data_IF_357085422437
#
_entry.id   IF_357085422437
#
_cell.length_a   1.000
_cell.length_b   1.000
_cell.length_c   1.000
_cell.angle_alpha   90.00
_cell.angle_beta   90.00
_cell.angle_gamma   90.00
#
_symmetry.space_group_name_H-M   'P 1'
#
loop_
_entity.id
_entity.type
_entity.pdbx_description
1 polymer ?
#
# COMPACT_ATOMS: atom_id res chain seq x y z
N UNK A 1 -3.97 -17.86 51.15
CA UNK A 1 -3.79 -16.97 49.44
C UNK A 1 -4.80 -18.31 48.45
N UNK A 2 -5.62 -17.78 47.85
CA UNK A 2 -6.26 -18.52 46.72
C UNK A 2 -5.74 -17.87 45.15
N UNK A 3 -4.87 -19.15 44.64
CA UNK A 3 -4.62 -18.81 42.99
C UNK A 3 -5.89 -18.54 42.53
N UNK A 4 -6.05 -17.67 41.60
CA UNK A 4 -6.89 -17.29 40.43
C UNK A 4 -6.55 -18.30 39.04
N UNK A 5 -6.96 -19.26 38.81
CA UNK A 5 -6.84 -20.57 37.40
C UNK A 5 -7.17 -19.45 36.50
N UNK A 6 -5.29 -19.82 35.81
CA UNK A 6 -5.31 -18.82 34.84
C UNK A 6 -5.96 -19.42 33.12
N UNK A 7 -7.09 -19.84 33.79
CA UNK A 7 -7.72 -19.86 32.53
C UNK A 7 -8.42 -18.67 31.87
N UNK A 8 -9.08 -17.87 32.92
CA UNK A 8 -9.76 -16.56 32.17
C UNK A 8 -8.92 -15.65 31.35
N UNK A 9 -7.37 -15.75 31.80
CA UNK A 9 -6.37 -14.64 30.95
C UNK A 9 -6.10 -15.25 30.09
N UNK A 10 -6.63 -16.75 29.61
CA UNK A 10 -5.58 -16.98 28.09
C UNK A 10 -7.09 -16.89 26.87
N UNK A 11 -8.28 -17.08 27.83
CA UNK A 11 -10.09 -16.68 26.72
C UNK A 11 -9.73 -14.99 26.76
N UNK A 12 -9.40 -14.27 27.56
CA UNK A 12 -9.55 -12.55 27.54
C UNK A 12 -8.25 -12.64 26.19
N UNK A 13 -7.49 -12.81 26.34
CA UNK A 13 -5.91 -12.62 25.10
C UNK A 13 -6.84 -12.93 24.23
N UNK A 14 -7.39 -14.15 23.72
CA UNK A 14 -7.82 -14.54 22.53
C UNK A 14 -9.19 -13.16 22.07
N UNK A 15 -9.87 -12.91 22.88
CA UNK A 15 -11.07 -11.77 23.04
C UNK A 15 -9.99 -10.48 22.45
N UNK A 16 -9.22 -10.23 23.06
CA UNK A 16 -8.19 -9.07 22.92
C UNK A 16 -7.48 -8.81 21.59
N UNK A 17 -7.25 -9.85 21.46
CA UNK A 17 -6.28 -10.59 19.99
C UNK A 17 -7.13 -10.40 18.91
N UNK A 18 -8.54 -10.90 18.60
CA UNK A 18 -9.40 -10.81 17.79
C UNK A 18 -10.30 -9.37 17.64
N UNK A 19 -10.33 -8.35 18.69
CA UNK A 19 -10.61 -6.58 18.69
C UNK A 19 -9.81 -5.96 18.21
N UNK A 20 -8.47 -6.74 18.12
CA UNK A 20 -7.41 -5.86 17.83
C UNK A 20 -7.30 -5.87 16.27
N UNK A 21 -7.07 -7.34 16.14
CA UNK A 21 -7.25 -7.42 14.32
C UNK A 21 -8.65 -7.31 13.73
N UNK A 22 -9.86 -6.93 14.47
CA UNK A 22 -10.89 -5.84 13.91
C UNK A 22 -11.05 -4.84 13.84
N UNK A 23 -10.11 -4.17 14.70
CA UNK A 23 -9.85 -2.64 14.83
C UNK A 23 -9.28 -2.11 13.97
N UNK A 24 -7.36 -2.99 13.75
CA UNK A 24 -6.87 -2.76 12.89
C UNK A 24 -7.49 -2.74 11.25
N UNK A 25 -8.35 -3.55 11.12
CA UNK A 25 -9.16 -3.90 9.73
C UNK A 25 -9.69 -2.72 9.72
N UNK A 26 -10.26 -2.49 10.67
CA UNK A 26 -11.46 -0.90 10.49
C UNK A 26 -10.66 0.08 10.55
N UNK A 27 -9.84 0.40 11.15
CA UNK A 27 -9.19 1.13 11.49
C UNK A 27 -8.01 2.04 9.95
N UNK A 28 -7.36 0.97 9.61
CA UNK A 28 -6.00 0.90 8.19
C UNK A 28 -7.36 1.63 7.13
N UNK A 29 -8.83 0.55 7.11
CA UNK A 29 -9.50 0.66 6.12
C UNK A 29 -10.37 2.14 5.66
N UNK A 30 -10.16 3.69 7.25
CA UNK A 30 -11.15 4.32 7.37
C UNK A 30 -10.19 5.35 6.72
N UNK A 31 -9.40 5.66 6.19
CA UNK A 31 -8.08 6.70 5.81
C UNK A 31 -7.21 6.73 5.32
N UNK A 32 -7.05 5.60 4.00
CA UNK A 32 -6.48 5.71 2.93
C UNK A 32 -6.97 4.90 1.91
N UNK A 33 -6.91 5.80 0.56
CA UNK A 33 -7.41 5.81 -0.47
C UNK A 33 -6.90 4.38 -1.22
N UNK A 34 -8.31 2.95 -1.06
CA UNK A 34 -8.17 1.73 -1.34
C UNK A 34 -8.83 1.40 -2.23
N UNK A 35 -8.55 0.67 -3.34
CA UNK A 35 -8.97 0.72 -4.79
C UNK A 35 -10.25 0.35 -4.25
N UNK A 36 -10.79 0.47 -5.31
CA UNK A 36 -12.65 0.03 -5.66
C UNK A 36 -12.47 -1.24 -5.27
N UNK A 37 -13.22 -1.96 -5.09
CA UNK A 37 -13.73 -3.64 -4.96
C UNK A 37 -13.86 -4.29 -6.33
N UNK A 38 -12.60 -4.97 -6.82
CA UNK A 38 -12.76 -5.75 -7.83
C UNK A 38 -14.11 -6.38 -8.69
N UNK A 39 -15.14 -6.75 -7.85
CA UNK A 39 -16.73 -6.98 -8.11
C UNK A 39 -17.45 -6.31 -8.72
N UNK A 40 -17.20 -5.33 -8.07
CA UNK A 40 -17.67 -3.50 -8.95
C UNK A 40 -17.50 -3.37 -9.70
N UNK A 41 -15.95 -3.40 -10.16
CA UNK A 41 -15.26 -3.25 -11.37
C UNK A 41 -15.61 -3.88 -12.39
N UNK A 42 -15.50 -5.43 -12.59
CA UNK A 42 -15.91 -6.11 -13.43
C UNK A 42 -17.26 -5.93 -13.98
N UNK A 43 -18.10 -5.45 -12.95
CA UNK A 43 -19.42 -5.21 -13.33
C UNK A 43 -19.60 -4.13 -13.88
N UNK A 44 -18.99 -3.20 -13.62
CA UNK A 44 -19.43 -1.75 -14.40
C UNK A 44 -18.45 -2.21 -15.71
N UNK A 45 -17.70 -3.07 -15.85
CA UNK A 45 -16.61 -2.67 -17.52
C UNK A 45 -17.75 -3.57 -17.93
N UNK A 46 -18.33 -4.89 -17.48
CA UNK A 46 -19.24 -5.77 -18.34
C UNK A 46 -20.34 -4.93 -18.68
N UNK A 47 -21.19 -4.15 -17.98
CA UNK A 47 -22.15 -3.48 -18.64
C UNK A 47 -22.27 -2.50 -19.34
N UNK A 48 -20.66 -2.01 -19.62
CA UNK A 48 -20.48 -0.93 -20.42
C UNK A 48 -20.13 -2.06 -22.17
N UNK A 49 -19.41 -3.01 -21.94
CA UNK A 49 -19.57 -3.99 -23.15
C UNK A 49 -20.78 -4.88 -23.58
N UNK A 50 -21.73 -4.40 -22.72
CA UNK A 50 -22.77 -5.08 -23.29
C UNK A 50 -23.68 -4.21 -24.26
N UNK A 51 -22.83 -3.13 -24.22
CA UNK A 51 -23.41 -1.91 -24.87
C UNK A 51 -25.01 -1.11 -24.25
N UNK A 52 -24.76 -1.28 -22.80
CA UNK A 52 -26.03 -0.62 -22.03
C UNK A 52 -25.81 0.84 -22.29
N UNK A 53 -25.17 1.41 -22.43
CA UNK A 53 -24.42 2.78 -22.83
C UNK A 53 -23.68 3.70 -22.62
N UNK A 54 -23.29 4.84 -23.14
CA UNK A 54 -21.76 5.45 -23.15
C UNK A 54 -21.11 5.43 -21.89
N UNK A 55 -19.85 5.80 -21.57
CA UNK A 55 -19.44 6.07 -20.09
C UNK A 55 -20.21 6.92 -19.01
N UNK A 56 -21.05 8.09 -19.41
CA UNK A 56 -21.67 9.02 -18.72
C UNK A 56 -23.20 8.69 -18.87
N UNK A 57 -23.78 6.76 -19.13
CA UNK A 57 -24.91 6.68 -18.88
C UNK A 57 -24.38 5.74 -18.04
N UNK A 58 -23.31 4.66 -18.03
CA UNK A 58 -23.27 3.31 -17.41
C UNK A 58 -22.31 3.66 -15.54
N UNK A 59 -21.71 5.05 -15.93
CA UNK A 59 -20.83 5.36 -14.66
C UNK A 59 -21.93 5.63 -13.72
N UNK A 60 -23.18 6.82 -13.47
CA UNK A 60 -23.97 6.83 -12.57
C UNK A 60 -24.33 5.15 -11.88
N UNK A 61 -25.31 4.84 -12.64
CA UNK A 61 -25.50 3.36 -12.36
C UNK A 61 -25.09 2.86 -11.13
N UNK A 62 -23.31 2.63 -10.96
CA UNK A 62 -22.51 2.16 -10.34
C UNK A 62 -21.90 3.63 -9.38
N UNK A 63 -22.19 4.41 -9.42
CA UNK A 63 -22.22 5.85 -8.62
C UNK A 63 -20.49 6.09 -8.35
N UNK A 64 -20.10 5.54 -9.88
CA UNK A 64 -18.59 6.22 -10.22
C UNK A 64 -18.56 7.39 -11.22
N UNK A 65 -17.17 7.80 -11.27
CA UNK A 65 -16.92 8.75 -12.23
C UNK A 65 -16.46 8.38 -13.66
N UNK A 66 -17.25 9.27 -14.69
CA UNK A 66 -17.05 8.65 -16.17
C UNK A 66 -15.40 8.23 -16.31
N UNK A 67 -14.75 8.46 -15.80
CA UNK A 67 -13.47 8.62 -16.08
C UNK A 67 -12.71 7.62 -15.38
N UNK A 68 -13.34 7.27 -14.01
CA UNK A 68 -12.98 6.06 -13.65
C UNK A 68 -13.11 4.64 -14.56
N UNK A 69 -14.24 5.09 -14.76
CA UNK A 69 -14.90 3.79 -15.78
C UNK A 69 -14.00 3.29 -17.01
N UNK A 70 -13.61 4.32 -17.79
CA UNK A 70 -13.07 4.67 -18.70
C UNK A 70 -11.75 3.98 -18.70
N UNK A 71 -10.62 4.52 -17.27
CA UNK A 71 -9.40 3.98 -16.74
C UNK A 71 -9.76 2.05 -16.80
N UNK A 72 -10.86 2.08 -16.14
CA UNK A 72 -11.50 0.30 -16.03
C UNK A 72 -11.28 -0.31 -17.57
N UNK A 73 -12.07 -0.09 -18.30
CA UNK A 73 -12.01 -0.33 -19.34
C UNK A 73 -10.94 -0.43 -20.26
N UNK A 74 -10.42 0.97 -20.40
CA UNK A 74 -8.71 1.20 -20.98
C UNK A 74 -7.85 0.13 -20.45
N UNK A 75 -7.34 -0.33 -18.99
CA UNK A 75 -6.94 -1.03 -18.34
C UNK A 75 -7.21 -3.16 -18.53
N UNK A 76 -8.50 -2.61 -19.08
CA UNK A 76 -8.91 -4.39 -19.54
C UNK A 76 -8.65 -4.82 -20.64
N UNK A 77 -8.45 -3.72 -21.71
CA UNK A 77 -8.18 -3.62 -23.01
C UNK A 77 -6.27 -4.29 -23.50
N UNK A 78 -5.80 -3.77 -22.36
CA UNK A 78 -4.37 -3.43 -22.52
C UNK A 78 -4.03 -4.58 -21.42
N UNK A 79 -4.48 -5.24 -20.53
CA UNK A 79 -4.17 -6.49 -19.67
C UNK A 79 -4.98 -7.31 -19.67
N UNK A 80 -6.21 -7.28 -20.40
CA UNK A 80 -7.53 -8.82 -19.77
C UNK A 80 -7.84 -8.68 -18.28
N UNK A 81 -7.57 -7.38 -17.35
CA UNK A 81 -7.92 -7.39 -15.92
C UNK A 81 -8.09 -5.91 -15.60
N UNK A 82 -9.09 -6.14 -14.79
CA UNK A 82 -9.85 -4.91 -14.11
C UNK A 82 -9.24 -4.78 -12.25
N UNK A 83 -8.27 -5.51 -12.09
CA UNK A 83 -7.46 -5.92 -10.81
C UNK A 83 -7.12 -4.48 -10.55
N UNK A 84 -6.81 -3.78 -9.64
CA UNK A 84 -6.16 -2.82 -8.93
C UNK A 84 -4.71 -2.84 -9.36
N UNK A 85 -3.96 -1.42 -9.94
CA UNK A 85 -1.93 -2.06 -9.36
C UNK A 85 -2.15 -2.30 -8.36
N UNK A 86 -0.66 -3.26 -7.75
CA UNK A 86 -0.20 -3.36 -6.38
C UNK A 86 0.44 -1.82 -5.79
N UNK A 87 -0.07 -1.62 -4.79
CA UNK A 87 0.17 -0.11 -4.15
C UNK A 87 1.77 -0.14 -4.33
N UNK A 88 2.26 0.67 -4.83
CA UNK A 88 4.03 1.13 -5.01
C UNK A 88 4.04 2.03 -4.02
N UNK A 89 5.14 1.67 -3.33
CA UNK A 89 6.18 2.68 -2.54
C UNK A 89 6.05 4.24 -3.32
N UNK A 90 6.26 5.09 -2.72
CA UNK A 90 7.25 5.98 -3.19
C UNK A 90 8.74 5.94 -3.77
N UNK A 91 8.80 7.00 -4.14
CA UNK A 91 10.49 7.39 -5.28
C UNK A 91 11.36 6.71 -3.91
N UNK A 92 12.38 5.64 -4.64
CA UNK A 92 13.39 5.14 -3.92
C UNK A 92 14.70 6.44 -4.02
N UNK A 93 15.49 6.57 -2.78
CA UNK A 93 16.33 7.32 -3.18
C UNK A 93 17.62 6.50 -3.53
N UNK A 94 18.11 7.15 -4.51
CA UNK A 94 19.63 6.49 -5.27
C UNK A 94 20.64 6.29 -4.24
N UNK A 95 20.29 6.11 -2.62
CA UNK A 95 21.52 5.98 -1.62
C UNK A 95 21.98 4.34 -1.68
N UNK A 96 23.36 4.02 -1.99
CA UNK A 96 23.91 2.68 -1.59
C UNK A 96 24.00 2.33 -0.22
N UNK A 97 22.58 1.46 0.14
CA UNK A 97 22.67 0.96 1.66
C UNK A 97 23.62 0.29 2.13
N UNK A 98 24.43 -0.36 1.02
CA UNK A 98 25.28 -1.17 1.21
C UNK A 98 26.70 -0.26 2.24
N UNK A 99 27.03 0.50 1.51
CA UNK A 99 27.83 1.38 1.92
C UNK A 99 27.54 2.80 3.15
N UNK A 100 26.55 2.46 3.54
CA UNK A 100 25.80 3.30 4.61
C UNK A 100 25.57 2.83 5.51
N UNK A 101 25.24 1.17 5.53
CA UNK A 101 25.55 0.48 6.68
C UNK A 101 26.82 0.35 7.16
N UNK A 102 27.74 0.35 6.15
CA UNK A 102 29.05 0.02 6.10
C UNK A 102 29.80 1.32 7.41
N UNK A 103 29.70 2.68 6.93
CA UNK A 103 29.94 3.71 6.97
C UNK A 103 29.10 3.43 8.83
N UNK A 104 28.03 3.38 9.02
CA UNK A 104 27.82 3.64 10.46
C UNK A 104 27.93 2.56 11.10
N UNK A 105 28.15 1.60 10.81
CA UNK A 105 29.24 0.37 11.38
C UNK A 105 29.95 0.55 11.82
N UNK A 106 30.97 1.34 11.05
CA UNK A 106 32.25 1.33 11.36
C UNK A 106 32.86 2.46 13.17
N UNK A 107 31.80 3.56 11.94
CA UNK A 107 31.29 4.74 13.79
C UNK A 107 30.13 5.43 14.05
N UNK A 108 29.59 4.23 14.95
CA UNK A 108 28.26 4.35 15.48
C UNK A 108 27.78 5.82 16.18
N UNK A 109 29.05 6.48 16.95
CA UNK A 109 28.92 7.11 17.20
C UNK A 109 29.21 8.69 16.26
N UNK A 110 29.24 8.64 15.07
CA UNK A 110 29.81 9.76 14.35
C UNK A 110 28.71 10.50 14.27
N UNK A 111 28.58 11.80 14.17
CA UNK A 111 27.27 12.81 13.11
C UNK A 111 27.19 12.76 12.31
N UNK A 112 26.52 13.22 11.95
CA UNK A 112 25.26 13.38 10.84
C UNK A 112 26.29 13.42 10.13
N UNK A 113 26.86 14.84 10.12
CA UNK A 113 28.07 15.03 8.89
C UNK A 113 29.46 14.56 8.67
N UNK A 114 29.80 13.54 9.66
CA UNK A 114 30.68 12.73 9.65
C UNK A 114 30.48 11.66 8.78
N UNK A 115 29.23 11.43 8.85
CA UNK A 115 28.77 10.18 8.22
C UNK A 115 28.66 10.35 6.70
N UNK A 116 27.29 11.87 6.90
CA UNK A 116 27.28 11.88 5.04
C UNK A 116 28.59 11.93 4.03
N UNK A 117 29.99 12.40 5.10
CA UNK A 117 31.15 13.07 3.99
C UNK A 117 32.14 11.92 4.21
N UNK A 118 32.08 11.04 5.08
CA UNK A 118 32.63 9.50 4.33
C UNK A 118 31.87 8.65 3.90
N UNK A 119 30.67 8.85 3.59
CA UNK A 119 29.07 7.94 2.48
C UNK A 119 29.96 8.75 1.23
N UNK A 120 29.71 9.84 1.38
CA UNK A 120 29.96 10.67 -0.01
C UNK A 120 31.55 10.30 -0.55
N UNK A 121 32.35 10.18 0.39
CA UNK A 121 33.45 9.89 -0.51
C UNK A 121 33.56 8.38 -0.96
N UNK A 122 33.16 7.27 -0.17
CA UNK A 122 33.03 6.19 -0.94
C UNK A 122 32.52 5.72 -2.15
N UNK A 123 30.73 6.38 -1.98
CA UNK A 123 29.99 6.55 -3.26
C UNK A 123 30.72 7.51 -4.08
N UNK A 124 31.59 7.21 -5.31
CA UNK A 124 31.72 7.68 -6.49
C UNK A 124 30.67 7.75 -7.25
N UNK A 125 30.24 9.15 -7.15
CA UNK A 125 29.18 9.67 -7.81
C UNK A 125 28.86 9.70 -9.57
N UNK A 126 28.04 9.07 -10.09
CA UNK A 126 28.32 9.48 -11.52
C UNK A 126 27.62 11.02 -11.66
N UNK A 127 28.11 11.57 -12.39
CA UNK A 127 28.10 13.18 -12.51
C UNK A 127 27.40 13.89 -13.74
N UNK A 128 26.68 12.57 -13.87
CA UNK A 128 25.12 12.71 -14.60
C UNK A 128 23.76 12.54 -14.10
N UNK A 129 24.02 12.71 -12.57
CA UNK A 129 22.48 12.98 -11.61
C UNK A 129 22.62 14.31 -11.40
#
# INVERSE_FOLDING_TARGET
>A
MRKIPGGCIAIRKGLIQKALELMAKLYFNVVMAEPYDVTLRERAVAAYDAGEGGYHQVAPLFRIGWRTLHRWVARERETSSVAPDPKRGGWQSPTDMDVLHAVVREAPDGTFPELCWEYNRRVARDPSV
#
